data_IF_851336881900
#
_entry.id   IF_851336881900
#
_cell.length_a   1.000
_cell.length_b   1.000
_cell.length_c   1.000
_cell.angle_alpha   90.00
_cell.angle_beta   90.00
_cell.angle_gamma   90.00
#
_symmetry.space_group_name_H-M   'P 1'
#
loop_
_entity.id
_entity.type
_entity.pdbx_description
1 polymer ?
#
# COMPACT_ATOMS: atom_id res chain seq x y z
N UNK A 1 68.07 -3.67 -11.34
CA UNK A 1 67.30 -2.95 -9.41
C UNK A 1 67.55 -3.98 -8.58
N UNK A 2 68.05 -3.27 -7.47
CA UNK A 2 68.04 -4.22 -6.01
C UNK A 2 66.98 -5.26 -5.46
N UNK A 3 67.04 -5.80 -5.31
CA UNK A 3 65.95 -6.56 -4.55
C UNK A 3 65.05 -5.98 -3.46
N UNK A 4 66.16 -5.28 -2.37
CA UNK A 4 65.20 -3.95 -1.45
C UNK A 4 64.76 -2.80 -2.33
N UNK A 5 65.14 -2.54 -3.64
CA UNK A 5 63.99 -2.05 -4.17
C UNK A 5 62.84 -2.28 -5.00
N UNK A 6 62.86 -3.36 -5.85
CA UNK A 6 61.69 -4.09 -5.58
C UNK A 6 60.50 -3.82 -4.85
N UNK A 7 61.58 -4.96 -3.28
CA UNK A 7 60.48 -5.08 -2.24
C UNK A 7 59.82 -3.38 -1.78
N UNK A 8 60.49 -2.58 -1.36
CA UNK A 8 60.34 -1.01 -1.59
C UNK A 8 58.69 -0.87 -2.47
N UNK A 9 58.91 -1.00 -3.78
CA UNK A 9 58.02 -0.90 -4.86
C UNK A 9 56.95 -1.54 -4.66
N UNK A 10 56.81 -2.67 -4.18
CA UNK A 10 55.76 -3.34 -4.33
C UNK A 10 55.19 -3.10 -3.18
N UNK A 11 55.70 -2.95 -1.33
CA UNK A 11 55.15 -2.24 -0.29
C UNK A 11 54.25 -1.04 -0.98
N UNK A 12 54.53 0.42 -1.74
CA UNK A 12 54.46 1.05 -1.88
C UNK A 12 52.85 1.00 -2.70
N UNK A 13 52.83 0.04 -3.86
CA UNK A 13 51.65 -0.88 -4.59
C UNK A 13 50.56 -1.32 -3.66
N UNK A 14 51.09 -1.63 -2.76
CA UNK A 14 50.22 -2.74 -1.40
C UNK A 14 49.85 -1.35 -0.91
N UNK A 15 50.03 -0.62 -0.54
CA UNK A 15 49.64 0.69 0.49
C UNK A 15 48.75 1.30 -0.71
N UNK A 16 48.55 1.60 -1.55
CA UNK A 16 47.68 2.19 -3.05
C UNK A 16 46.36 1.30 -2.96
N UNK A 17 46.87 -0.10 -2.74
CA UNK A 17 45.98 -0.82 -2.94
C UNK A 17 45.18 -1.06 -1.34
N UNK A 18 45.86 -1.25 -0.72
CA UNK A 18 44.42 -0.89 0.91
C UNK A 18 43.78 0.21 0.78
N UNK A 19 44.49 1.53 0.38
CA UNK A 19 43.84 2.72 0.78
C UNK A 19 42.42 2.54 -0.64
N UNK A 20 42.59 1.95 -1.50
CA UNK A 20 41.89 2.07 -2.60
C UNK A 20 40.90 1.30 -1.78
N UNK A 21 40.63 -0.01 -1.01
CA UNK A 21 39.99 -0.88 -0.81
C UNK A 21 39.37 -0.25 0.59
N UNK A 22 39.70 0.24 0.92
CA UNK A 22 39.37 1.26 2.29
C UNK A 22 38.11 1.78 1.66
N UNK A 23 38.07 2.90 0.62
CA UNK A 23 37.35 3.64 0.35
C UNK A 23 35.77 3.16 -0.31
N UNK A 24 36.39 1.97 -0.89
CA UNK A 24 35.05 0.99 -1.71
C UNK A 24 35.02 0.09 -0.67
N UNK A 25 34.88 0.14 0.38
CA UNK A 25 34.52 -0.56 1.63
C UNK A 25 33.43 0.05 2.52
N UNK A 26 33.99 1.94 1.94
CA UNK A 26 33.26 2.58 2.81
C UNK A 26 31.92 3.21 1.96
N UNK A 27 32.40 3.05 1.10
CA UNK A 27 31.22 3.13 -0.52
C UNK A 27 29.86 2.10 0.26
N UNK A 28 30.27 0.91 -0.19
CA UNK A 28 29.60 -0.06 0.22
C UNK A 28 29.02 -0.10 1.14
N UNK A 29 29.78 0.34 2.34
CA UNK A 29 28.92 0.23 3.68
C UNK A 29 27.52 1.58 3.65
N UNK A 30 27.66 2.36 2.75
CA UNK A 30 26.99 3.59 2.83
C UNK A 30 26.05 3.05 2.11
N UNK A 31 26.34 2.60 0.76
CA UNK A 31 25.36 1.77 -0.35
C UNK A 31 24.04 0.95 0.55
N UNK A 32 24.25 -0.31 1.03
CA UNK A 32 23.77 -1.15 2.27
C UNK A 32 22.94 0.00 3.49
N UNK A 33 23.31 1.04 4.10
CA UNK A 33 22.70 1.77 4.79
C UNK A 33 21.64 2.19 4.29
N UNK A 34 21.93 2.97 2.78
CA UNK A 34 20.84 3.29 2.17
C UNK A 34 19.36 2.73 1.67
N UNK A 35 19.96 1.08 1.20
CA UNK A 35 19.28 0.25 0.71
C UNK A 35 18.35 -0.51 1.79
N UNK A 36 18.80 -0.83 3.27
CA UNK A 36 18.32 -1.29 4.43
C UNK A 36 17.24 0.18 4.82
N UNK A 37 17.54 1.31 4.73
CA UNK A 37 16.25 2.32 4.97
C UNK A 37 15.54 1.92 4.31
N UNK A 38 15.76 2.39 2.79
CA UNK A 38 14.55 2.28 1.49
C UNK A 38 14.04 0.86 2.00
N UNK A 39 14.37 0.14 2.53
CA UNK A 39 13.54 -1.22 2.49
C UNK A 39 12.67 -1.47 3.83
N UNK A 40 13.45 -0.96 4.56
CA UNK A 40 12.39 -0.53 6.33
C UNK A 40 11.29 0.43 5.49
N UNK A 41 11.27 1.67 4.86
CA UNK A 41 10.58 2.68 4.55
C UNK A 41 9.56 2.01 3.58
N UNK A 42 9.94 1.45 2.22
CA UNK A 42 8.70 -0.05 1.88
C UNK A 42 7.95 -0.60 2.49
N UNK A 43 8.47 -1.76 3.60
CA UNK A 43 7.64 -2.54 4.32
C UNK A 43 7.02 -1.23 5.22
N UNK A 44 7.03 -0.14 5.76
CA UNK A 44 5.91 0.80 6.35
C UNK A 44 5.53 1.40 6.11
N UNK A 45 5.29 1.32 4.41
CA UNK A 45 4.28 2.19 3.50
C UNK A 45 3.76 1.50 3.04
N UNK A 46 3.94 0.22 2.50
CA UNK A 46 3.26 -0.67 2.16
C UNK A 46 1.79 -0.21 2.92
N UNK A 47 0.62 0.05 1.90
CA UNK A 47 -0.92 -0.44 2.69
C UNK A 47 -0.74 -1.10 3.88
N UNK A 48 -1.17 -1.32 4.98
CA UNK A 48 -1.75 -2.75 5.59
C UNK A 48 -2.40 -3.17 4.85
N UNK A 49 -2.34 -4.16 3.99
CA UNK A 49 -2.94 -4.58 3.10
C UNK A 49 -4.22 -5.70 3.21
N UNK A 50 -4.02 -5.58 5.12
CA UNK A 50 -5.16 -6.61 5.52
C UNK A 50 -6.17 -6.01 6.84
N UNK A 51 -6.10 -4.61 7.09
CA UNK A 51 -7.31 -3.89 7.68
C UNK A 51 -7.88 -3.04 7.04
N UNK A 52 -7.62 -2.02 6.54
CA UNK A 52 -8.29 -0.70 5.42
C UNK A 52 -8.92 -1.15 4.78
N UNK A 53 -8.42 -2.14 3.22
CA UNK A 53 -8.65 -2.20 2.50
C UNK A 53 -9.92 -3.74 2.86
N UNK A 54 -9.55 -4.65 3.67
CA UNK A 54 -10.55 -5.25 4.01
C UNK A 54 -11.88 -5.12 4.83
N UNK A 55 -11.59 -4.06 5.94
CA UNK A 55 -12.57 -3.08 6.47
C UNK A 55 -13.46 -2.38 5.34
N UNK A 56 -12.93 -2.00 4.58
CA UNK A 56 -13.66 -1.03 3.12
C UNK A 56 -14.57 -1.98 2.31
N UNK A 57 -13.88 -3.23 2.10
CA UNK A 57 -14.00 -4.39 1.42
C UNK A 57 -15.64 -5.26 2.32
N UNK A 58 -15.32 -5.30 3.38
CA UNK A 58 -16.66 -5.46 4.67
C UNK A 58 -17.72 -4.30 4.60
N UNK A 59 -17.54 -3.26 4.53
CA UNK A 59 -18.65 -1.68 4.34
C UNK A 59 -19.18 -2.31 2.93
N UNK A 60 -19.16 -2.35 2.24
CA UNK A 60 -19.23 -2.63 0.67
C UNK A 60 -20.34 -4.04 0.55
N UNK A 61 -19.89 -4.46 1.07
CA UNK A 61 -20.23 -5.86 1.09
C UNK A 61 -22.18 -5.89 1.66
N UNK A 62 -21.42 -5.62 3.42
CA UNK A 62 -22.70 -5.43 3.85
C UNK A 62 -23.83 -4.63 3.68
N UNK A 63 -23.51 -3.11 2.67
CA UNK A 63 -24.36 -2.45 1.69
C UNK A 63 -25.17 -3.28 0.64
N UNK A 64 -24.43 -4.06 -0.02
CA UNK A 64 -24.98 -4.61 -0.74
C UNK A 64 -25.92 -5.85 -0.23
N UNK A 65 -26.06 -6.24 0.74
CA UNK A 65 -26.58 -7.09 1.96
C UNK A 65 -28.22 -5.97 1.87
N UNK A 66 -28.09 -4.95 2.54
CA UNK A 66 -28.74 -3.80 2.62
C UNK A 66 -29.75 -3.66 1.24
N UNK A 67 -28.96 -3.78 0.09
CA UNK A 67 -29.95 -3.40 -1.38
C UNK A 67 -30.43 -4.40 -1.06
N UNK A 68 -30.03 -5.98 -1.80
CA UNK A 68 -30.63 -6.94 -1.56
C UNK A 68 -32.07 -6.94 -0.34
N UNK A 69 -32.20 -6.73 0.04
CA UNK A 69 -32.69 -6.53 1.40
C UNK A 69 -34.05 -5.60 1.33
N UNK A 70 -33.62 -4.33 0.70
CA UNK A 70 -34.73 -3.38 0.29
C UNK A 70 -35.39 -3.98 -0.97
N UNK A 71 -34.69 -4.24 -1.89
CA UNK A 71 -35.05 -5.00 -3.29
C UNK A 71 -35.96 -5.98 -2.76
N UNK A 72 -35.95 -7.11 -2.61
CA UNK A 72 -36.64 -7.91 -1.87
C UNK A 72 -37.52 -7.67 -1.17
N UNK A 73 -37.57 -6.25 -0.73
CA UNK A 73 -39.18 -5.49 0.19
C UNK A 73 -40.05 -5.22 -0.60
N UNK A 74 -39.43 -5.01 -2.52
CA UNK A 74 -40.30 -4.02 -3.40
C UNK A 74 -40.92 -4.85 -4.32
N UNK A 75 -40.23 -6.08 -4.52
CA UNK A 75 -40.76 -7.16 -4.97
C UNK A 75 -42.50 -7.18 -4.81
N UNK A 76 -43.31 -7.33 -5.70
CA UNK A 76 -45.00 -7.47 -5.94
C UNK A 76 -44.82 -9.15 -5.40
N UNK A 77 -44.49 -10.17 -5.57
CA UNK A 77 -44.19 -11.28 -5.60
C UNK A 77 -43.31 -11.83 -4.24
N UNK A 78 -43.16 -10.96 -3.70
CA UNK A 78 -41.92 -10.90 -2.19
C UNK A 78 -43.12 -11.62 -0.95
N UNK A 79 -42.86 -12.94 0.06
CA UNK A 79 -44.02 -13.73 0.55
C UNK A 79 -44.53 -12.19 1.61
N UNK A 80 -45.36 -12.50 2.46
CA UNK A 80 -45.95 -11.89 3.21
C UNK A 80 -45.48 -11.92 4.57
N UNK A 81 -44.74 -13.18 4.71
CA UNK A 81 -43.78 -13.52 5.55
C UNK A 81 -42.82 -13.11 5.52
N UNK A 82 -42.21 -12.44 4.85
CA UNK A 82 -40.91 -11.71 4.71
C UNK A 82 -40.65 -10.77 5.65
N UNK A 83 -39.48 -10.54 6.14
CA UNK A 83 -39.21 -9.07 7.07
C UNK A 83 -39.33 -7.77 6.51
N UNK A 84 -38.66 -7.99 4.78
CA UNK A 84 -38.45 -7.01 4.22
C UNK A 84 -40.00 -6.53 3.47
N UNK A 85 -41.37 -7.12 4.09
CA UNK A 85 -42.80 -7.01 3.36
C UNK A 85 -43.36 -5.95 4.27
N UNK A 86 -43.25 -4.55 3.89
CA UNK A 86 -43.81 -3.15 4.84
C UNK A 86 -44.34 -2.90 3.82
N UNK A 87 -45.07 -1.57 4.73
CA UNK A 87 -46.01 -0.68 3.99
C UNK A 87 -45.64 0.21 3.07
N UNK A 88 -46.34 0.74 2.46
CA UNK A 88 -45.51 2.08 1.40
C UNK A 88 -45.04 3.12 1.98
N UNK A 89 -45.73 3.79 3.36
CA UNK A 89 -45.08 4.71 3.48
C UNK A 89 -43.72 4.12 4.31
N UNK A 90 -43.54 3.27 4.71
CA UNK A 90 -42.11 2.75 5.64
C UNK A 90 -41.29 2.34 4.45
N UNK A 91 -41.82 1.79 2.94
CA UNK A 91 -40.57 1.73 1.56
C UNK A 91 -40.51 3.29 1.62
N UNK A 92 -40.92 4.51 1.33
CA UNK A 92 -40.60 5.73 1.42
C UNK A 92 -39.55 6.13 2.32
N UNK A 93 -40.01 5.59 3.48
CA UNK A 93 -38.76 6.20 4.43
C UNK A 93 -37.15 5.64 4.34
N UNK A 94 -37.51 4.30 4.49
CA UNK A 94 -36.64 3.74 3.81
C UNK A 94 -35.67 3.74 2.74
N UNK A 95 -36.27 4.48 1.29
CA UNK A 95 -36.00 4.58 0.36
C UNK A 95 -34.68 5.89 0.46
N UNK A 96 -35.03 7.25 1.21
CA UNK A 96 -34.80 8.11 1.50
C UNK A 96 -33.47 7.83 2.82
N UNK A 97 -33.33 6.74 3.59
CA UNK A 97 -32.33 6.21 4.33
C UNK A 97 -31.24 5.66 3.24
N UNK A 98 -31.79 4.53 2.61
CA UNK A 98 -31.04 4.16 1.26
C UNK A 98 -30.25 5.15 0.46
N UNK A 99 -30.90 5.89 -0.23
CA UNK A 99 -30.21 6.88 -0.94
C UNK A 99 -29.40 8.00 0.08
N UNK A 100 -29.09 8.46 1.24
CA UNK A 100 -28.42 9.04 2.15
C UNK A 100 -26.91 7.78 2.23
N UNK A 101 -27.37 6.62 2.79
CA UNK A 101 -25.79 5.72 3.04
C UNK A 101 -25.47 5.80 1.47
N UNK A 102 -26.52 5.69 0.62
CA UNK A 102 -25.93 5.18 -0.63
C UNK A 102 -24.77 6.41 -1.18
N UNK A 103 -25.10 7.66 -0.72
CA UNK A 103 -24.38 9.34 -1.24
C UNK A 103 -22.84 8.90 0.09
N UNK A 104 -23.31 8.77 1.27
CA UNK A 104 -22.68 8.63 2.37
C UNK A 104 -21.05 7.30 1.74
N UNK A 105 -21.99 6.31 1.33
CA UNK A 105 -20.89 5.41 1.13
C UNK A 105 -20.00 5.48 -0.34
N UNK A 106 -20.54 6.73 -1.43
CA UNK A 106 -20.29 7.01 -2.40
C UNK A 106 -18.79 7.81 -2.44
N UNK A 107 -18.97 8.68 -1.34
CA UNK A 107 -18.04 9.68 -0.89
C UNK A 107 -17.15 9.20 -0.33
N UNK A 108 -17.43 8.30 0.99
CA UNK A 108 -16.55 7.43 1.62
C UNK A 108 -15.50 6.75 0.50
N UNK A 109 -16.04 5.75 -0.39
CA UNK A 109 -15.72 5.01 -1.33
C UNK A 109 -14.11 6.14 -2.11
N UNK A 110 -14.61 7.03 -2.75
CA UNK A 110 -14.05 8.10 -3.50
C UNK A 110 -12.82 8.50 -2.54
N UNK A 111 -13.00 9.09 -1.90
CA UNK A 111 -12.05 9.54 -0.73
C UNK A 111 -10.79 8.04 -0.24
N UNK A 112 -11.09 6.92 -0.03
CA UNK A 112 -10.40 5.72 0.15
C UNK A 112 -9.82 5.87 -1.28
N UNK A 113 -10.27 5.18 -2.35
CA UNK A 113 -9.47 5.25 -2.95
C UNK A 113 -8.48 6.05 -3.93
N UNK A 114 -8.80 7.20 -3.49
CA UNK A 114 -7.50 8.62 -3.70
C UNK A 114 -6.41 8.54 -3.01
N UNK A 115 -7.08 8.18 -1.55
CA UNK A 115 -5.64 7.93 -0.69
C UNK A 115 -5.04 6.16 -0.49
N UNK A 116 -5.82 5.82 -0.98
CA UNK A 116 -5.04 3.96 -1.32
C UNK A 116 -4.28 4.08 -2.59
N UNK A 117 -4.59 5.19 -3.44
CA UNK A 117 -3.52 5.46 -4.80
C UNK A 117 -2.19 6.23 -4.97
N UNK A 118 -2.77 7.03 -3.98
CA UNK A 118 -1.37 8.27 -3.19
C UNK A 118 -0.09 7.28 -2.66
N UNK A 119 -0.73 6.46 -1.51
CA UNK A 119 -0.01 5.31 -0.83
C UNK A 119 0.81 4.46 -1.82
N UNK A 120 0.26 3.79 -2.72
CA UNK A 120 0.49 3.39 -4.16
C UNK A 120 1.46 3.75 -4.87
N UNK A 121 1.49 5.32 -4.76
CA UNK A 121 2.52 6.33 -5.65
C UNK A 121 3.32 6.28 -5.16
N UNK A 122 3.54 6.27 -3.15
CA UNK A 122 4.75 6.38 -2.69
C UNK A 122 5.71 4.94 -2.66
N UNK A 123 4.74 4.04 -2.47
CA UNK A 123 5.67 2.88 -2.62
C UNK A 123 6.40 2.62 -3.96
N UNK A 124 5.43 2.75 -5.20
CA UNK A 124 6.52 2.92 -6.04
C UNK A 124 7.85 3.61 -6.35
N UNK A 125 7.66 4.96 -6.06
CA UNK A 125 8.66 5.96 -5.98
C UNK A 125 9.85 6.07 -4.59
N UNK A 126 9.53 5.23 -3.91
CA UNK A 126 10.77 4.18 -2.83
C UNK A 126 10.94 3.26 -4.05
N UNK A 127 10.56 1.93 -4.31
CA UNK A 127 10.67 1.15 -5.02
C UNK A 127 11.77 1.29 -6.44
N UNK A 128 11.53 2.52 -7.19
CA UNK A 128 12.63 3.11 -8.48
C UNK A 128 13.71 3.87 -7.30
N UNK A 129 13.73 4.41 -6.75
CA UNK A 129 14.85 4.88 -5.46
C UNK A 129 15.59 3.61 -5.48
N UNK A 130 14.89 2.46 -4.82
CA UNK A 130 15.90 1.35 -4.21
C UNK A 130 16.42 0.14 -5.65
N UNK A 131 15.63 0.31 -6.58
CA UNK A 131 16.15 -0.16 -7.90
C UNK A 131 17.33 0.69 -8.49
N UNK A 132 17.52 2.24 -7.91
CA UNK A 132 18.54 2.77 -8.56
C UNK A 132 19.85 2.85 -7.76
N UNK A 133 19.68 2.10 -6.37
CA UNK A 133 20.80 2.15 -5.85
C UNK A 133 21.50 0.56 -5.70
N UNK A 134 20.65 -0.25 -6.37
CA UNK A 134 21.19 -1.53 -7.24
C UNK A 134 21.85 -1.80 -8.52
N UNK A 135 21.94 -0.36 -8.87
CA UNK A 135 22.57 -0.50 -11.06
C UNK A 135 23.28 0.82 -10.61
#
# INVERSE_FOLDING_TARGET
>A
MDEMEQLKLNNQFWQKDETLWQQEIDDWEHATQRLVALVYLLEKTLPEHTSGLEKHKQRIEQHKQQLIQYECGLDEQCMTTCPSHIDLKEHKTMQKRMGQVHQDMSEAHQLFAKQYQQKMKRVRDLAERLLGELT
#
